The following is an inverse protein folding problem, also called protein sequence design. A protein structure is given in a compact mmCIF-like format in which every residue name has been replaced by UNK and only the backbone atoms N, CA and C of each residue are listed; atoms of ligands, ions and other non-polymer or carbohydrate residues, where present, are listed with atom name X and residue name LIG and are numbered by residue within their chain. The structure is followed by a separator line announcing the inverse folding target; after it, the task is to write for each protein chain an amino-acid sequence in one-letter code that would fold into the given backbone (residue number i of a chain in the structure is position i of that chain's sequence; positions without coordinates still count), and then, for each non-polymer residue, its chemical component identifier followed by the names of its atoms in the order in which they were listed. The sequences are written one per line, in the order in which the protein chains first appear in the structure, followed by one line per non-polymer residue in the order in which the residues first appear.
data_IF_857577841673
#
_entry.id   IF_857577841673
#
_cell.length_a   1.000
_cell.length_b   1.000
_cell.length_c   1.000
_cell.angle_alpha   90.00
_cell.angle_beta   90.00
_cell.angle_gamma   90.00
#
_symmetry.space_group_name_H-M   'P 1'
#
loop_
_entity.id
_entity.type
_entity.pdbx_description
1 polymer ?
#
# COMPACT_ATOMS: atom_id res chain seq x y z
N UNK A 1 7.21 8.45 -0.18
CA UNK A 1 6.55 9.23 0.94
C UNK A 1 4.83 8.13 0.95
N UNK A 2 4.75 7.47 2.22
CA UNK A 2 3.64 6.90 2.49
C UNK A 2 2.51 7.87 3.01
N UNK A 3 1.45 8.07 2.40
CA UNK A 3 0.18 8.55 2.54
C UNK A 3 -1.01 7.45 3.17
N UNK A 4 -1.61 8.36 4.64
CA UNK A 4 -2.58 7.73 4.78
C UNK A 4 -3.58 7.98 4.37
N UNK A 5 -4.46 7.20 3.79
CA UNK A 5 -5.86 7.73 3.65
C UNK A 5 -6.93 7.09 4.76
N UNK A 6 -6.89 6.63 5.21
CA UNK A 6 -7.31 5.95 6.62
C UNK A 6 -6.70 4.88 7.67
N UNK A 7 -7.74 4.56 9.02
CA UNK A 7 -6.97 3.63 9.45
C UNK A 7 -6.28 1.78 8.41
N UNK A 8 -6.76 1.64 7.22
CA UNK A 8 -6.38 0.78 6.48
C UNK A 8 -5.86 0.74 5.12
N UNK A 9 -6.08 1.54 4.71
CA UNK A 9 -5.34 2.20 3.16
C UNK A 9 -4.82 3.40 3.57
N UNK A 10 -3.55 2.80 2.92
CA UNK A 10 -2.25 3.56 2.38
C UNK A 10 -2.09 4.02 1.12
N UNK A 11 -1.33 5.03 0.89
CA UNK A 11 -0.68 5.61 -0.54
C UNK A 11 0.23 5.62 -0.82
N UNK A 12 1.15 5.35 -1.63
CA UNK A 12 2.37 6.05 -2.17
C UNK A 12 2.72 6.19 -3.51
N UNK A 13 3.30 7.62 -3.77
CA UNK A 13 3.49 7.66 -5.16
C UNK A 13 4.52 7.94 -5.70
N UNK A 14 5.48 8.50 -6.80
CA UNK A 14 6.50 8.50 -7.04
C UNK A 14 6.65 10.07 -7.18
N UNK A 15 7.63 10.81 -7.31
CA UNK A 15 7.97 12.57 -7.23
C UNK A 15 7.48 12.71 -8.21
N UNK A 16 6.96 11.92 -9.40
CA UNK A 16 5.92 12.89 -10.56
C UNK A 16 4.55 12.32 -10.43
N UNK A 17 4.31 12.01 -9.50
CA UNK A 17 2.65 10.77 -9.81
C UNK A 17 2.44 9.83 -10.15
N UNK A 18 3.20 9.40 -11.39
CA UNK A 18 2.77 8.93 -12.57
C UNK A 18 2.79 7.53 -11.85
N UNK A 19 4.05 6.95 -11.23
CA UNK A 19 3.97 5.50 -10.38
C UNK A 19 3.06 5.57 -8.88
N UNK A 20 1.41 5.19 -8.56
CA UNK A 20 1.14 5.16 -7.57
C UNK A 20 0.89 3.37 -6.89
N UNK A 21 0.55 3.05 -5.63
CA UNK A 21 0.53 2.41 -5.14
C UNK A 21 -0.09 2.48 -3.74
N UNK A 22 -1.54 1.62 -3.81
CA UNK A 22 -2.29 1.96 -2.43
C UNK A 22 -2.56 0.24 -1.78
N UNK A 23 -2.07 -0.20 -0.37
CA UNK A 23 -1.82 -0.67 0.05
C UNK A 23 -3.41 -0.55 0.79
N UNK A 24 -4.28 -1.94 0.69
CA UNK A 24 -5.71 -1.78 2.11
C UNK A 24 -5.66 -2.80 2.51
N UNK A 25 -6.28 -3.18 3.84
CA UNK A 25 -6.48 -4.51 4.27
C UNK A 25 -7.82 -5.08 3.70
N UNK A 26 -7.68 -6.04 3.66
CA UNK A 26 -8.97 -7.28 3.47
C UNK A 26 -9.06 -8.49 4.09
N UNK A 27 -10.20 -9.26 3.83
CA UNK A 27 -10.81 -10.11 5.28
C UNK A 27 -9.33 -10.98 5.27
N UNK A 28 -8.61 -11.31 4.07
CA UNK A 28 -7.54 -12.07 4.05
C UNK A 28 -6.16 -11.94 3.85
N UNK A 29 -6.17 -10.60 4.19
CA UNK A 29 -4.34 -10.25 4.61
C UNK A 29 -4.85 -9.18 4.03
N UNK A 30 -4.08 -8.16 3.16
CA UNK A 30 -3.41 -7.32 2.84
C UNK A 30 -3.12 -7.23 1.14
N UNK A 31 -3.93 -5.99 0.12
CA UNK A 31 -3.67 -6.16 -1.01
C UNK A 31 -2.66 -4.70 -1.61
N UNK A 32 -2.19 -5.04 -2.31
CA UNK A 32 -1.06 -3.78 -2.90
C UNK A 32 -1.31 -3.77 -4.50
N UNK A 33 -2.04 -2.71 -4.54
CA UNK A 33 -2.49 -2.20 -5.99
C UNK A 33 -1.69 -1.24 -6.70
N UNK A 34 -0.65 -1.78 -7.83
CA UNK A 34 0.22 -0.89 -8.53
C UNK A 34 -0.76 -0.34 -9.71
N UNK A 35 -0.32 1.02 -10.24
CA UNK A 35 -0.79 1.78 -11.17
C UNK A 35 1.00 2.39 -11.68
N UNK A 36 1.36 1.55 -12.80
CA UNK A 36 2.71 2.11 -13.23
C UNK A 36 2.12 1.89 -15.09
N UNK A 37 3.06 2.92 -15.48
CA UNK A 37 3.59 2.94 -16.86
C UNK A 37 3.05 2.03 -17.65
N UNK A 38 3.03 0.81 -17.25
CA UNK A 38 2.76 -0.65 -17.95
C UNK A 38 1.41 -0.93 -17.88
N UNK A 39 0.88 -0.69 -16.72
CA UNK A 39 -0.43 -1.31 -16.35
C UNK A 39 -1.13 -0.37 -16.71
N UNK A 40 -1.06 1.05 -17.21
CA UNK A 40 -1.70 1.98 -18.53
C UNK A 40 -1.55 1.49 -19.98
N UNK A 41 -0.26 1.02 -20.47
CA UNK A 41 -0.26 0.70 -21.43
C UNK A 41 -0.59 -0.92 -21.94
N UNK A 42 -0.73 -1.85 -21.00
CA UNK A 42 -0.78 -3.27 -21.26
C UNK A 42 -2.25 -4.10 -21.09
N UNK A 43 -2.42 -3.33 -19.26
CA UNK A 43 -3.61 -3.65 -18.51
C UNK A 43 -5.07 -3.02 -18.67
N UNK A 44 -4.88 -1.97 -19.61
CA UNK A 44 -6.12 -1.36 -20.02
C UNK A 44 -6.47 0.38 -18.81
N UNK A 45 -5.29 0.13 -18.35
CA UNK A 45 -5.32 0.84 -16.80
C UNK A 45 -5.61 0.01 -15.81
N UNK A 46 -5.94 -0.94 -15.56
CA UNK A 46 -6.36 -1.94 -14.50
C UNK A 46 -4.86 -2.01 -13.66
N UNK A 47 -4.97 -1.95 -12.50
CA UNK A 47 -3.78 -1.94 -11.58
C UNK A 47 -3.17 -3.59 -11.35
N UNK A 48 -1.79 -3.60 -11.18
CA UNK A 48 -1.62 -4.90 -10.71
C UNK A 48 -1.45 -4.97 -9.37
N UNK A 49 -2.92 -6.43 -9.02
CA UNK A 49 -2.92 -6.23 -7.33
C UNK A 49 -2.13 -7.67 -7.29
N UNK A 50 -1.56 -7.48 -6.02
CA UNK A 50 -1.09 -8.87 -5.03
C UNK A 50 -1.25 -9.18 -3.53
N UNK A 51 -1.74 -10.22 -3.25
CA UNK A 51 -1.82 -10.18 -2.11
C UNK A 51 -0.85 -11.14 -1.11
N UNK A 52 -0.88 -10.44 0.06
CA UNK A 52 0.21 -10.89 1.35
C UNK A 52 -0.81 -10.94 2.16
N UNK A 53 0.15 -11.63 3.49
CA UNK A 53 -0.41 -12.25 4.74
C UNK A 53 -0.16 -10.96 5.80
N UNK A 54 0.57 -10.40 5.64
CA UNK A 54 1.79 -9.61 6.70
C UNK A 54 2.53 -8.72 6.09
N UNK A 55 2.45 -7.50 7.06
CA UNK A 55 2.82 -6.10 6.52
C UNK A 55 4.50 -6.25 6.55
N UNK A 56 4.97 -7.32 6.98
CA UNK A 56 6.36 -7.47 7.07
C UNK A 56 6.88 -7.99 5.23
N UNK A 57 6.09 -9.22 4.40
CA UNK A 57 6.33 -9.49 3.29
C UNK A 57 5.72 -7.97 2.32
N UNK A 58 5.01 -7.26 2.57
CA UNK A 58 4.74 -6.11 2.06
C UNK A 58 6.23 -5.01 2.30
N UNK A 59 6.76 -4.70 2.79
CA UNK A 59 7.97 -3.81 3.22
C UNK A 59 9.22 -5.16 2.76
N UNK A 60 9.15 -5.48 2.87
CA UNK A 60 10.14 -7.06 2.28
C UNK A 60 10.32 -6.51 0.67
N UNK A 61 9.19 -6.58 0.38
CA UNK A 61 9.07 -6.36 -1.43
C UNK A 61 8.50 -5.38 -1.92
N UNK A 62 8.56 -3.83 -1.28
CA UNK A 62 8.28 -3.09 -1.29
C UNK A 62 8.78 -1.49 -0.68
N UNK A 63 10.09 -1.10 -1.34
CA UNK A 63 10.66 -0.30 -0.83
C UNK A 63 10.03 0.65 -0.23
N UNK A 64 8.97 1.29 -1.24
CA UNK A 64 7.81 2.75 -0.99
C UNK A 64 7.17 2.05 0.47
N UNK A 65 6.57 1.28 0.65
CA UNK A 65 5.88 0.79 1.92
C UNK A 65 6.74 0.60 3.34
N UNK A 66 8.25 0.45 3.35
CA UNK A 66 9.04 0.13 4.60
C UNK A 66 8.59 0.96 5.51
N UNK A 67 8.19 0.91 6.87
CA UNK A 67 7.87 1.18 7.96
C UNK A 67 6.03 1.73 7.68
N UNK A 68 5.43 1.27 7.08
CA UNK A 68 4.00 1.15 7.17
C UNK A 68 3.72 0.16 8.30
N UNK A 69 4.10 -0.73 8.68
CA UNK A 69 3.49 -1.62 9.98
C UNK A 69 3.86 -0.44 11.39
N UNK A 70 4.70 0.59 11.74
CA UNK A 70 4.96 1.75 12.64
C UNK A 70 3.33 2.48 12.46
N UNK A 71 3.21 2.77 11.25
CA UNK A 71 2.16 3.63 11.19
C UNK A 71 0.65 3.00 11.30
N UNK A 72 0.58 1.73 11.41
CA UNK A 72 -0.64 0.62 11.77
C UNK A 72 -1.00 0.75 13.56
N UNK A 73 0.56 0.43 13.96
CA UNK A 73 0.44 -0.11 15.29
C UNK A 73 0.11 1.56 16.22
N UNK A 74 0.63 2.65 15.88
CA UNK A 74 0.33 4.36 16.43
C UNK A 74 -1.25 4.23 16.12
N UNK A 75 -1.84 3.34 15.46
CA UNK A 75 -3.63 3.94 15.06
C UNK A 75 -4.23 2.68 16.29
N UNK A 76 -3.50 1.93 16.74
CA UNK A 76 -4.34 0.92 17.57
C UNK A 76 -4.00 1.33 19.12
N UNK A 77 -2.73 1.92 19.52
CA UNK A 77 -2.76 2.53 20.80
C UNK A 77 -3.50 3.70 21.05
N UNK A 78 -3.74 4.91 19.59
CA UNK A 78 -4.63 5.71 19.81
C UNK A 78 -6.23 5.40 20.07
N UNK A 79 -6.51 4.40 19.38
CA UNK A 79 -8.01 4.30 19.85
C UNK A 79 -8.11 3.39 20.90
N UNK A 80 -7.06 2.76 21.73
CA UNK A 80 -7.16 2.26 23.00
C UNK A 80 -6.90 2.89 24.11
N UNK A 81 -6.77 4.52 24.31
CA UNK A 81 -6.85 5.90 25.07
C UNK A 81 -7.97 6.76 24.62
#
# INVERSE_FOLDING_TARGET
MIEQIDGNTFKTASKNGRNTMTLFRTNDGWEVWTHNASTRAWNNGMPSVKSFDSLAQIEQKYRSFQGVSMLIEDHQIQKAG
#
